data_IF_465172474382
#
_entry.id   IF_465172474382
#
_cell.length_a   1.000
_cell.length_b   1.000
_cell.length_c   1.000
_cell.angle_alpha   90.00
_cell.angle_beta   90.00
_cell.angle_gamma   90.00
#
_symmetry.space_group_name_H-M   'P 1'
#
loop_
_entity.id
_entity.type
_entity.pdbx_description
1 polymer ?
#
# COMPACT_ATOMS: atom_id res chain seq x y z
N UNK A 1 -23.66 -8.74 -18.47
CA UNK A 1 -24.55 -7.11 -19.16
C UNK A 1 -23.30 -6.72 -20.00
N UNK A 2 -23.83 -6.95 -21.16
CA UNK A 2 -22.25 -6.21 -22.40
C UNK A 2 -22.31 -4.76 -22.13
N UNK A 3 -21.90 -4.53 -21.26
CA UNK A 3 -21.49 -2.78 -21.22
C UNK A 3 -20.53 -2.27 -22.34
N UNK A 4 -20.58 -1.78 -22.86
CA UNK A 4 -19.17 -0.73 -23.73
C UNK A 4 -18.35 -0.62 -23.32
N UNK A 5 -17.15 -0.68 -24.26
CA UNK A 5 -15.99 -1.08 -23.97
C UNK A 5 -15.39 0.48 -23.39
N UNK A 6 -16.22 1.83 -24.23
CA UNK A 6 -15.95 3.17 -23.12
C UNK A 6 -16.59 3.21 -22.08
N UNK A 7 -17.78 2.41 -21.79
CA UNK A 7 -18.17 2.90 -20.34
C UNK A 7 -16.92 1.89 -19.01
N UNK A 8 -16.99 0.88 -19.66
CA UNK A 8 -15.52 0.14 -18.54
C UNK A 8 -14.48 0.71 -18.23
N UNK A 9 -14.21 1.44 -20.00
CA UNK A 9 -13.33 1.92 -19.50
C UNK A 9 -12.81 3.64 -18.84
N UNK A 10 -14.31 4.21 -18.80
CA UNK A 10 -14.21 5.77 -18.16
C UNK A 10 -14.50 4.65 -16.91
N UNK A 11 -15.21 4.27 -16.42
CA UNK A 11 -15.20 3.95 -15.25
C UNK A 11 -14.16 3.28 -14.32
N UNK A 12 -13.01 2.71 -15.24
CA UNK A 12 -12.05 2.18 -14.76
C UNK A 12 -11.18 3.28 -14.20
N UNK A 13 -11.04 4.44 -15.03
CA UNK A 13 -10.15 5.95 -15.36
C UNK A 13 -10.89 6.95 -13.62
N UNK A 14 -11.98 6.50 -13.81
CA UNK A 14 -12.83 7.07 -12.82
C UNK A 14 -12.22 6.77 -11.73
N UNK A 15 -13.00 5.13 -11.09
CA UNK A 15 -11.96 4.38 -9.96
C UNK A 15 -10.61 4.98 -9.61
N UNK A 16 -9.66 5.08 -10.51
CA UNK A 16 -8.31 5.01 -10.74
C UNK A 16 -8.47 6.52 -9.90
N UNK A 17 -8.67 7.68 -10.81
CA UNK A 17 -8.63 9.01 -9.87
C UNK A 17 -9.38 9.37 -8.83
N UNK A 18 -10.56 8.50 -8.55
CA UNK A 18 -11.08 8.55 -7.01
C UNK A 18 -10.02 7.90 -6.20
N UNK A 19 -9.50 6.95 -6.23
CA UNK A 19 -8.32 6.05 -5.49
C UNK A 19 -7.39 7.00 -5.14
N UNK A 20 -6.77 7.65 -6.43
CA UNK A 20 -5.39 8.83 -6.36
C UNK A 20 -5.95 9.93 -5.52
N UNK A 21 -7.11 10.53 -5.92
CA UNK A 21 -7.81 11.93 -5.30
C UNK A 21 -7.78 11.69 -3.89
N UNK A 22 -8.66 10.32 -3.78
CA UNK A 22 -9.26 10.04 -2.46
C UNK A 22 -7.65 9.73 -1.30
N UNK A 23 -6.66 9.26 -2.02
CA UNK A 23 -5.22 8.96 -0.79
C UNK A 23 -4.62 9.99 -0.31
N UNK A 24 -4.60 11.30 -1.44
CA UNK A 24 -4.08 12.61 -0.99
C UNK A 24 -4.40 13.12 0.01
N UNK A 25 -6.13 13.17 0.14
CA UNK A 25 -6.69 13.71 0.87
C UNK A 25 -6.73 12.58 2.22
N UNK A 26 -6.68 11.46 2.30
CA UNK A 26 -6.40 10.61 3.61
C UNK A 26 -5.04 10.72 3.89
N UNK A 27 -4.22 10.71 3.85
CA UNK A 27 -3.08 11.35 3.70
C UNK A 27 -3.05 12.60 4.97
N UNK A 28 -3.62 13.69 4.53
CA UNK A 28 -3.51 14.97 5.08
C UNK A 28 -4.78 14.55 6.20
N UNK A 29 -5.24 13.96 6.29
CA UNK A 29 -6.44 13.60 7.24
C UNK A 29 -5.83 13.11 8.39
N UNK A 30 -5.12 11.89 7.93
CA UNK A 30 -4.09 11.13 8.73
C UNK A 30 -3.07 11.76 9.43
N UNK A 31 -2.39 13.11 9.24
CA UNK A 31 -1.67 13.59 9.44
C UNK A 31 -2.28 14.88 10.55
N UNK A 32 -3.23 15.31 10.33
CA UNK A 32 -4.14 16.29 10.94
C UNK A 32 -4.60 15.28 12.25
N UNK A 33 -5.20 14.13 12.15
CA UNK A 33 -5.51 13.18 13.34
C UNK A 33 -4.52 12.87 14.40
N UNK A 34 -3.25 12.75 13.77
CA UNK A 34 -1.96 12.35 14.45
C UNK A 34 -1.88 13.85 15.46
N UNK A 35 -1.70 14.90 14.77
CA UNK A 35 -1.34 16.09 15.56
C UNK A 35 -2.53 16.13 16.57
N UNK A 36 -3.54 16.17 16.16
CA UNK A 36 -4.93 16.69 17.33
C UNK A 36 -5.10 15.29 18.06
N UNK A 37 -4.52 14.29 17.94
CA UNK A 37 -4.73 12.94 19.16
C UNK A 37 -3.33 12.72 20.10
N UNK A 38 -2.05 13.49 19.55
CA UNK A 38 -0.79 13.03 19.76
C UNK A 38 -0.26 11.44 20.14
N UNK A 39 -1.05 10.45 18.93
CA UNK A 39 -0.82 9.53 18.63
C UNK A 39 0.22 9.79 17.18
N UNK A 40 1.52 9.87 17.35
CA UNK A 40 2.25 10.05 16.48
C UNK A 40 2.28 9.84 15.43
N UNK A 41 2.65 10.70 14.58
CA UNK A 41 2.25 10.59 12.73
C UNK A 41 2.46 9.35 12.63
N UNK A 42 4.08 8.58 12.68
CA UNK A 42 4.51 7.33 12.41
C UNK A 42 3.69 6.02 12.54
N UNK A 43 2.65 6.47 14.22
CA UNK A 43 1.62 4.96 14.18
C UNK A 43 0.56 5.42 13.21
N UNK A 44 -0.12 6.90 13.17
CA UNK A 44 -1.45 7.02 12.54
C UNK A 44 -0.68 6.58 10.57
N UNK A 45 0.43 6.86 10.09
CA UNK A 45 0.49 7.10 9.13
C UNK A 45 0.74 5.32 8.61
N UNK A 46 1.60 4.24 9.71
CA UNK A 46 1.91 3.27 9.42
C UNK A 46 0.39 2.04 9.28
N UNK A 47 -0.60 2.21 10.78
CA UNK A 47 -1.56 1.69 11.01
C UNK A 47 -2.88 2.00 10.27
N UNK A 48 -3.51 3.39 10.17
CA UNK A 48 -4.48 4.02 9.32
C UNK A 48 -4.66 4.42 8.07
N UNK A 49 -3.35 5.03 7.67
CA UNK A 49 -3.12 5.13 6.47
C UNK A 49 -2.54 4.40 5.93
N UNK A 50 -1.43 2.98 6.01
CA UNK A 50 -1.10 2.03 5.51
C UNK A 50 -2.09 0.93 5.06
N UNK A 51 -2.42 0.79 6.14
CA UNK A 51 -4.05 -0.27 6.64
C UNK A 51 -5.18 0.03 5.51
N UNK A 52 -5.69 1.18 5.62
CA UNK A 52 -6.70 2.04 4.10
C UNK A 52 -6.59 1.47 3.05
N UNK A 53 -4.76 1.30 2.70
CA UNK A 53 -4.26 1.97 1.20
C UNK A 53 -3.84 0.24 0.94
N UNK A 54 -3.64 -0.70 2.02
CA UNK A 54 -3.52 -2.30 1.97
C UNK A 54 -5.19 -2.72 1.72
N UNK A 55 -5.83 -2.23 2.39
CA UNK A 55 -7.02 -2.93 2.52
C UNK A 55 -7.98 -2.79 1.16
N UNK A 56 -7.94 -1.58 0.58
CA UNK A 56 -8.18 -1.34 -1.00
C UNK A 56 -7.29 -2.61 -1.90
N UNK A 57 -6.41 -2.49 -1.84
CA UNK A 57 -5.49 -3.12 -2.76
C UNK A 57 -5.32 -4.91 -2.27
N UNK A 58 -5.90 -5.40 -1.25
CA UNK A 58 -6.29 -6.49 -0.58
C UNK A 58 -7.80 -7.23 -1.03
N UNK A 59 -8.97 -6.24 -1.01
CA UNK A 59 -9.88 -6.28 -1.92
C UNK A 59 -10.04 -6.41 -3.32
N UNK A 60 -9.38 -5.17 -3.89
CA UNK A 60 -8.89 -5.80 -5.29
C UNK A 60 -8.65 -7.30 -5.60
N UNK A 61 -7.64 -7.27 -5.07
CA UNK A 61 -6.89 -9.19 -5.21
C UNK A 61 -7.93 -10.15 -5.27
N UNK A 62 -8.63 -10.04 -4.00
CA UNK A 62 -9.75 -10.74 -3.33
C UNK A 62 -11.07 -11.28 -4.51
N UNK A 63 -11.05 -9.88 -4.71
CA UNK A 63 -12.08 -9.61 -6.21
C UNK A 63 -12.12 -10.59 -7.02
N UNK A 64 -10.86 -10.21 -7.74
CA UNK A 64 -10.41 -10.89 -9.28
C UNK A 64 -9.99 -12.10 -8.63
N UNK A 65 -9.14 -12.76 -7.98
CA UNK A 65 -9.14 -14.07 -7.75
C UNK A 65 -10.56 -14.78 -7.58
N UNK A 66 -11.22 -14.39 -6.89
CA UNK A 66 -12.81 -14.74 -6.61
C UNK A 66 -13.28 -15.12 -7.82
N UNK A 67 -13.37 -13.83 -8.77
CA UNK A 67 -13.79 -13.91 -10.60
C UNK A 67 -13.26 -15.40 -11.47
N UNK A 68 -12.19 -15.81 -10.32
CA UNK A 68 -11.15 -16.58 -11.58
C UNK A 68 -9.95 -15.79 -12.18
N UNK A 69 -9.58 -14.47 -11.92
CA UNK A 69 -8.71 -14.11 -12.39
C UNK A 69 -7.44 -14.34 -11.61
N UNK A 70 -6.94 -15.11 -10.99
CA UNK A 70 -5.76 -15.37 -9.99
C UNK A 70 -4.43 -13.81 -10.61
N UNK A 71 -3.92 -13.83 -11.77
CA UNK A 71 -3.21 -13.74 -12.85
C UNK A 71 -3.53 -11.76 -12.45
N UNK A 72 -4.57 -11.46 -12.61
CA UNK A 72 -4.89 -9.86 -12.18
C UNK A 72 -4.81 -9.56 -10.37
N UNK A 73 -4.67 -10.35 -9.85
CA UNK A 73 -4.41 -10.56 -8.38
C UNK A 73 -2.85 -10.30 -7.78
N UNK A 74 -2.21 -11.87 -8.32
CA UNK A 74 -0.88 -11.15 -8.57
C UNK A 74 0.05 -9.68 -8.96
N UNK A 75 -0.89 -9.79 -10.17
CA UNK A 75 -0.19 -8.59 -10.75
C UNK A 75 -0.37 -7.05 -10.20
N UNK A 76 -1.31 -7.16 -9.47
CA UNK A 76 -1.93 -5.81 -8.68
C UNK A 76 -1.06 -5.76 -7.36
N UNK A 77 -1.00 -7.01 -6.59
CA UNK A 77 0.03 -6.71 -5.50
C UNK A 77 1.76 -6.80 -6.26
N UNK A 78 2.42 -7.08 -6.83
CA UNK A 78 3.32 -6.85 -7.80
C UNK A 78 3.70 -5.47 -8.44
N UNK A 79 2.71 -5.22 -9.09
CA UNK A 79 2.38 -4.00 -9.64
C UNK A 79 2.35 -2.19 -8.53
N UNK A 80 1.54 -2.85 -7.49
CA UNK A 80 1.48 -2.11 -6.31
C UNK A 80 2.70 -1.95 -5.86
N UNK A 81 3.16 -3.07 -5.55
CA UNK A 81 4.75 -2.38 -4.92
C UNK A 81 6.03 -2.29 -5.78
N UNK A 82 5.75 -2.36 -7.03
CA UNK A 82 6.39 -1.44 -8.08
C UNK A 82 6.75 -0.12 -8.71
N UNK A 83 4.72 0.38 -8.17
CA UNK A 83 4.53 1.57 -8.43
C UNK A 83 4.87 2.71 -7.39
N UNK A 84 4.70 1.97 -6.30
CA UNK A 84 5.46 2.58 -4.43
C UNK A 84 6.90 2.87 -4.96
N UNK A 85 7.31 1.73 -5.21
CA UNK A 85 8.80 1.99 -5.30
C UNK A 85 9.55 2.93 -6.58
N UNK A 86 8.83 3.04 -7.48
CA UNK A 86 8.98 3.84 -9.00
C UNK A 86 8.51 5.37 -8.48
N UNK A 87 7.62 5.54 -7.19
CA UNK A 87 6.61 6.73 -7.05
C UNK A 87 7.96 7.18 -6.04
N UNK A 88 8.55 6.57 -5.20
CA UNK A 88 9.37 6.88 -4.13
C UNK A 88 10.65 6.99 -5.09
N UNK A 89 11.37 6.31 -5.90
CA UNK A 89 12.62 6.69 -7.20
C UNK A 89 12.70 8.09 -7.56
N UNK A 90 11.28 7.95 -8.04
CA UNK A 90 11.01 9.56 -8.74
C UNK A 90 11.00 10.76 -8.05
N UNK A 91 10.32 11.12 -6.74
CA UNK A 91 10.53 11.47 -5.45
C UNK A 91 12.10 11.88 -5.31
N UNK A 92 12.65 10.61 -5.10
CA UNK A 92 14.52 11.17 -4.68
C UNK A 92 14.98 11.59 -6.20
N UNK A 93 15.17 11.59 -6.81
CA UNK A 93 15.29 11.71 -8.11
C UNK A 93 14.71 13.26 -8.17
N UNK A 94 13.56 13.99 -8.52
CA UNK A 94 13.44 15.07 -8.20
C UNK A 94 13.75 15.84 -7.27
N UNK A 95 13.72 15.08 -5.72
CA UNK A 95 13.60 16.19 -4.60
C UNK A 95 14.86 16.04 -3.65
N UNK A 96 16.16 16.16 -4.80
CA UNK A 96 17.61 16.16 -4.57
C UNK A 96 18.24 16.67 -2.71
N UNK A 97 17.50 17.82 -2.73
CA UNK A 97 17.53 18.13 -1.47
C UNK A 97 16.65 17.52 0.01
N UNK A 98 15.73 17.29 -0.47
CA UNK A 98 14.65 15.92 0.68
C UNK A 98 15.67 15.14 1.30
N UNK A 99 16.10 15.24 2.57
CA UNK A 99 16.85 14.37 3.37
C UNK A 99 16.30 13.20 3.41
N UNK A 100 15.48 12.55 2.63
CA UNK A 100 15.24 11.32 1.99
C UNK A 100 16.17 10.04 2.63
N UNK A 101 17.35 9.98 2.20
CA UNK A 101 18.42 8.92 2.64
C UNK A 101 18.69 8.99 3.85
N UNK A 102 19.08 9.85 4.49
CA UNK A 102 19.32 9.89 6.33
C UNK A 102 17.51 9.84 7.25
N UNK A 103 16.66 10.46 6.26
CA UNK A 103 14.87 10.31 6.78
C UNK A 103 14.31 8.66 7.08
N UNK A 104 14.77 7.99 5.88
CA UNK A 104 13.96 6.73 5.76
C UNK A 104 15.30 5.38 5.76
N UNK A 105 16.75 6.06 6.17
CA UNK A 105 17.76 4.72 6.61
C UNK A 105 17.34 4.25 8.10
N UNK A 106 16.87 3.89 8.76
CA UNK A 106 16.45 3.18 9.60
C UNK A 106 16.70 1.42 9.64
N UNK A 107 17.27 0.80 10.79
CA UNK A 107 17.86 -0.23 10.33
C UNK A 107 16.65 -1.40 10.76
N UNK A 108 15.23 -0.70 10.82
CA UNK A 108 13.90 -1.31 10.93
C UNK A 108 13.25 -1.19 8.82
N UNK A 109 13.74 -0.19 8.39
CA UNK A 109 13.11 -0.04 6.73
C UNK A 109 14.23 -1.13 6.27
N UNK A 110 15.59 -1.15 6.76
CA UNK A 110 16.32 -1.81 5.33
C UNK A 110 15.76 -3.48 5.58
N UNK A 111 15.53 -4.00 7.38
CA UNK A 111 15.19 -5.15 7.43
C UNK A 111 13.79 -5.43 6.68
N UNK A 112 13.02 -4.55 6.86
CA UNK A 112 11.64 -4.88 6.31
C UNK A 112 11.62 -4.76 4.45
N UNK A 113 12.44 -4.02 3.72
CA UNK A 113 13.18 -4.62 2.62
C UNK A 113 13.67 -5.72 2.15
N UNK A 114 14.36 -6.23 2.98
CA UNK A 114 15.25 -7.51 3.03
C UNK A 114 13.76 -8.06 3.12
N UNK A 115 13.10 -8.37 4.10
CA UNK A 115 11.77 -9.07 4.12
C UNK A 115 11.27 -8.95 2.85
N UNK A 116 10.88 -8.20 2.62
CA UNK A 116 9.78 -7.89 0.87
C UNK A 116 10.67 -8.87 0.01
N UNK A 117 11.72 -8.56 -0.11
CA UNK A 117 12.48 -8.82 -1.34
C UNK A 117 12.45 -11.23 -1.28
N UNK A 118 13.07 -11.23 0.48
CA UNK A 118 12.63 -12.57 -0.03
C UNK A 118 11.28 -12.92 0.23
N UNK A 119 10.29 -12.39 0.62
CA UNK A 119 9.17 -13.02 0.34
C UNK A 119 8.17 -12.81 -1.13
N UNK A 120 8.95 -11.96 -1.99
CA UNK A 120 8.98 -11.79 -3.28
C UNK A 120 9.51 -12.96 -3.93
N UNK A 121 10.64 -13.54 -3.54
CA UNK A 121 11.37 -14.62 -3.83
C UNK A 121 10.50 -15.85 -3.92
N UNK A 122 9.86 -16.40 -3.13
CA UNK A 122 8.94 -17.02 -2.81
C UNK A 122 7.86 -17.76 -4.06
N UNK A 123 6.84 -16.88 -4.17
CA UNK A 123 6.30 -17.18 -5.47
C UNK A 123 7.25 -17.33 -6.83
N UNK A 124 8.45 -16.98 -7.10
CA UNK A 124 9.02 -16.83 -8.34
C UNK A 124 9.68 -18.32 -8.21
N UNK A 125 10.28 -18.59 -7.09
CA UNK A 125 9.82 -20.12 -6.65
C UNK A 125 9.29 -21.15 -6.92
N UNK A 126 8.16 -20.88 -6.18
CA UNK A 126 7.26 -21.74 -6.23
C UNK A 126 6.68 -21.99 -8.18
N UNK A 127 7.11 -21.07 -9.28
CA UNK A 127 6.54 -21.18 -10.23
C UNK A 127 7.64 -22.04 -10.96
N UNK A 128 8.99 -22.05 -10.49
CA UNK A 128 10.14 -22.88 -11.03
C UNK A 128 9.98 -24.45 -10.72
N UNK A 129 8.54 -24.37 -9.16
CA UNK A 129 8.77 -26.18 -8.41
C UNK A 129 7.73 -26.47 -9.28
N UNK A 130 7.79 -28.20 -8.91
CA UNK A 130 6.80 -29.30 -9.12
C UNK A 130 5.16 -28.46 -8.75
N UNK A 131 4.12 -28.54 -9.61
CA UNK A 131 3.04 -27.83 -8.76
C UNK A 131 2.74 -29.44 -7.72
N UNK A 132 2.76 -28.84 -6.53
CA UNK A 132 1.82 -29.30 -5.41
C UNK A 132 1.08 -29.19 -4.96
N UNK A 133 -0.42 -29.31 -4.74
CA UNK A 133 -1.63 -28.24 -4.17
C UNK A 133 -1.77 -29.81 -3.06
N UNK A 134 -2.11 -28.94 -1.79
CA UNK A 134 -3.00 -29.35 -0.98
C UNK A 134 -4.16 -28.93 -0.66
N UNK A 135 -5.09 -29.30 -1.09
CA UNK A 135 -6.33 -28.74 -0.55
C UNK A 135 -7.21 -27.30 -1.30
N UNK A 136 -6.03 -27.31 -2.82
CA UNK A 136 -6.33 -26.04 -3.67
C UNK A 136 -5.42 -25.14 -3.49
N UNK A 137 -4.80 -25.25 -2.08
CA UNK A 137 -3.45 -24.04 -1.83
C UNK A 137 -2.22 -24.23 -2.21
N UNK A 138 -1.51 -23.74 -2.81
CA UNK A 138 0.02 -23.95 -2.68
C UNK A 138 0.85 -23.83 -1.58
N UNK A 139 1.51 -24.48 -0.79
CA UNK A 139 2.52 -24.57 0.20
C UNK A 139 3.35 -23.20 0.36
N UNK A 140 3.58 -22.90 -0.69
CA UNK A 140 4.37 -21.41 -0.74
C UNK A 140 3.36 -20.44 -0.08
N UNK A 141 1.97 -20.26 -0.24
CA UNK A 141 1.18 -19.42 0.16
C UNK A 141 1.24 -19.77 2.30
N UNK A 142 1.50 -20.11 2.30
CA UNK A 142 1.44 -20.92 4.08
C UNK A 142 3.59 -20.07 4.53
N UNK A 143 4.07 -20.73 3.33
CA UNK A 143 5.75 -20.32 4.01
C UNK A 143 5.59 -18.50 3.64
N UNK A 144 4.76 -17.72 2.80
CA UNK A 144 4.67 -16.23 3.08
C UNK A 144 3.99 -15.82 4.29
N UNK A 145 2.83 -16.10 4.69
CA UNK A 145 1.88 -15.73 5.97
C UNK A 145 3.20 -16.13 6.69
N UNK A 146 4.04 -17.54 6.92
CA UNK A 146 4.88 -17.72 7.78
C UNK A 146 5.94 -16.82 8.24
N UNK A 147 6.81 -16.81 6.65
CA UNK A 147 7.78 -15.49 6.48
C UNK A 147 7.40 -14.03 6.86
N UNK A 148 6.08 -13.54 6.40
CA UNK A 148 6.08 -12.59 6.74
C UNK A 148 5.59 -12.17 8.66
N UNK A 149 5.39 -13.54 9.20
CA UNK A 149 4.98 -13.09 10.68
C UNK A 149 5.97 -13.15 11.25
N UNK A 150 6.92 -14.12 11.03
CA UNK A 150 8.62 -14.64 11.62
C UNK A 150 9.51 -13.16 10.89
N UNK A 151 9.23 -12.06 10.11
CA UNK A 151 10.07 -10.94 9.68
C UNK A 151 9.31 -9.76 10.54
N UNK A 152 8.09 -9.38 11.19
CA UNK A 152 7.29 -8.54 11.54
C UNK A 152 8.11 -8.94 13.33
N UNK A 153 8.26 -10.35 13.80
CA UNK A 153 8.98 -10.27 14.97
C UNK A 153 10.38 -10.21 14.84
N UNK A 154 11.26 -10.50 14.13
CA UNK A 154 12.45 -9.81 13.86
C UNK A 154 12.45 -8.42 13.70
N UNK A 155 11.73 -7.53 13.33
CA UNK A 155 11.76 -6.13 12.57
C UNK A 155 11.27 -5.27 13.82
N UNK A 156 10.08 -5.87 14.86
CA UNK A 156 10.19 -5.56 16.24
C UNK A 156 11.25 -5.54 17.08
N UNK A 157 11.81 -6.84 17.10
CA UNK A 157 13.24 -6.97 18.19
C UNK A 157 14.04 -5.77 17.81
N UNK A 158 14.30 -5.58 16.56
CA UNK A 158 15.14 -4.38 15.61
C UNK A 158 15.22 -3.50 16.57
N UNK A 159 13.98 -3.24 16.14
CA UNK A 159 13.46 -1.66 17.14
C UNK A 159 13.77 -1.64 18.27
N UNK A 160 13.76 -2.58 19.46
CA UNK A 160 13.65 -2.58 20.89
C UNK A 160 15.02 -2.49 20.88
N UNK A 161 16.22 -2.99 20.01
CA UNK A 161 17.98 -3.33 20.25
C UNK A 161 18.74 -3.11 19.05
N UNK A 162 18.52 -1.27 18.86
CA UNK A 162 19.18 -1.24 17.67
C UNK A 162 20.58 -1.42 17.57
N UNK A 163 21.32 -2.18 16.63
CA UNK A 163 22.57 -2.18 16.72
C UNK A 163 23.60 -1.62 16.40
N UNK A 164 23.11 -0.50 15.41
CA UNK A 164 23.18 0.79 14.96
C UNK A 164 22.67 1.50 14.76
N UNK A 165 22.96 3.17 15.54
CA UNK A 165 22.21 4.45 15.65
C UNK A 165 22.31 5.06 14.29
N UNK A 166 22.00 5.88 14.12
CA UNK A 166 22.22 6.75 12.89
C UNK A 166 22.72 7.86 13.37
N UNK A 167 23.88 8.72 12.81
CA UNK A 167 24.51 9.61 12.96
C UNK A 167 23.59 11.00 12.24
N UNK A 168 23.36 11.91 13.46
CA UNK A 168 22.57 13.13 13.23
C UNK A 168 22.96 14.19 12.61
N UNK A 169 23.28 14.13 11.15
CA UNK A 169 23.99 14.93 10.63
C UNK A 169 22.91 16.47 10.44
N UNK A 170 23.76 18.18 10.09
CA UNK A 170 23.11 18.86 10.33
C UNK A 170 21.93 18.86 9.63
N UNK A 171 22.09 18.34 8.49
CA UNK A 171 20.55 18.56 7.45
C UNK A 171 19.88 17.65 7.78
N UNK A 172 19.78 16.71 8.85
CA UNK A 172 18.64 15.86 9.34
C UNK A 172 17.60 16.68 10.12
N UNK A 173 16.36 16.71 8.93
CA UNK A 173 15.16 17.76 9.41
C UNK A 173 14.29 16.64 10.15
N UNK A 174 14.15 16.63 11.86
CA UNK A 174 13.36 16.44 12.60
C UNK A 174 12.04 17.17 12.54
N UNK A 175 11.02 16.34 11.71
CA UNK A 175 9.87 16.45 11.82
C UNK A 175 9.21 16.78 13.65
N UNK A 176 9.30 18.48 13.54
CA UNK A 176 8.93 18.77 14.79
C UNK A 176 7.09 19.26 14.27
N UNK A 177 6.49 18.54 14.62
CA UNK A 177 5.05 19.31 14.57
C UNK A 177 4.80 20.16 14.36
N UNK A 178 4.13 20.66 12.57
CA UNK A 178 3.46 21.87 12.17
C UNK A 178 2.90 22.35 13.01
N UNK A 179 3.15 23.27 14.30
CA UNK A 179 2.64 23.80 15.64
C UNK A 179 1.32 24.65 14.53
N UNK A 180 0.45 24.59 13.59
CA UNK A 180 -1.18 25.15 13.53
C UNK A 180 -1.49 25.52 14.61
N UNK A 181 -1.58 27.03 14.85
CA UNK A 181 -2.53 27.36 15.97
C UNK A 181 -4.01 27.18 15.97
N UNK A 182 -4.22 26.12 15.62
CA UNK A 182 -5.67 25.77 15.12
C UNK A 182 -6.16 25.31 16.71
N UNK A 183 -6.29 25.96 17.79
CA UNK A 183 -7.40 25.49 18.78
C UNK A 183 -8.95 24.90 18.15
N UNK A 184 -9.38 25.54 17.00
CA UNK A 184 -10.79 24.33 16.47
C UNK A 184 -10.65 23.27 15.97
N UNK A 185 -9.21 22.50 15.69
CA UNK A 185 -8.49 20.99 15.43
C UNK A 185 -9.18 20.21 16.42
N UNK A 186 -9.06 20.24 17.82
CA UNK A 186 -9.93 19.33 18.66
C UNK A 186 -11.83 18.67 18.83
N UNK A 187 -12.45 19.88 18.23
CA UNK A 187 -13.57 20.16 18.33
C UNK A 187 -14.17 19.55 16.98
N UNK A 188 -13.34 19.64 16.30
CA UNK A 188 -13.55 18.85 14.88
C UNK A 188 -12.94 17.13 14.96
N UNK A 189 -12.38 16.36 16.22
CA UNK A 189 -11.99 15.42 15.57
C UNK A 189 -13.14 13.94 15.35
N UNK A 190 -14.34 13.94 16.22
CA UNK A 190 -15.35 13.08 15.52
C UNK A 190 -15.40 13.21 13.89
N UNK A 191 -15.52 14.34 13.51
CA UNK A 191 -15.78 14.96 11.78
C UNK A 191 -14.36 14.05 10.85
N UNK A 192 -13.41 13.96 11.86
CA UNK A 192 -12.01 13.74 10.86
C UNK A 192 -12.15 12.19 11.05
N UNK A 193 -12.34 11.60 12.18
CA UNK A 193 -12.67 10.08 12.40
C UNK A 193 -13.62 9.88 11.04
N UNK A 194 -15.13 10.18 11.38
CA UNK A 194 -15.90 10.09 10.04
C UNK A 194 -15.57 10.42 8.64
N UNK A 195 -14.80 11.47 8.64
CA UNK A 195 -14.07 11.35 7.02
C UNK A 195 -13.26 10.60 6.66
N UNK A 196 -12.35 10.57 7.69
CA UNK A 196 -11.47 8.93 7.16
C UNK A 196 -12.03 7.61 6.90
N UNK A 197 -13.12 7.34 7.71
CA UNK A 197 -14.14 6.23 7.96
C UNK A 197 -14.51 6.47 6.18
N UNK A 198 -14.99 7.80 5.92
CA UNK A 198 -15.99 7.41 4.51
C UNK A 198 -15.25 7.61 3.40
N UNK A 199 -14.21 8.01 3.73
CA UNK A 199 -12.91 8.12 2.00
C UNK A 199 -12.50 6.63 1.99
N UNK A 200 -12.06 6.11 2.88
CA UNK A 200 -11.44 4.77 3.60
C UNK A 200 -12.93 3.56 2.64
N UNK A 201 -14.06 3.95 3.00
CA UNK A 201 -14.86 3.06 2.10
C UNK A 201 -15.10 3.24 0.26
N UNK A 202 -14.89 5.05 0.56
CA UNK A 202 -15.00 5.37 -0.95
C UNK A 202 -14.09 5.10 -1.70
N UNK A 203 -12.48 4.65 -1.36
CA UNK A 203 -11.23 3.97 -1.31
C UNK A 203 -11.70 2.67 -1.84
N UNK A 204 -12.11 1.75 -1.01
CA UNK A 204 -12.35 0.02 -0.94
C UNK A 204 -13.19 0.25 -2.18
N UNK A 205 -14.67 0.87 -2.21
CA UNK A 205 -15.38 0.82 -3.57
C UNK A 205 -15.21 0.91 -5.02
N UNK A 206 -14.31 1.69 -4.91
CA UNK A 206 -13.57 2.26 -6.01
C UNK A 206 -12.57 1.20 -6.61
N UNK A 207 -11.94 0.18 -5.28
CA UNK A 207 -10.98 -0.82 -5.51
C UNK A 207 -11.61 -1.94 -6.44
N UNK A 208 -12.81 -1.98 -6.01
CA UNK A 208 -13.80 -2.95 -6.53
C UNK A 208 -14.29 -2.76 -7.85
N UNK A 209 -15.07 -1.35 -7.94
CA UNK A 209 -15.07 -0.69 -9.44
C UNK A 209 -13.96 -0.90 -10.37
N UNK A 210 -12.87 -0.97 -9.64
CA UNK A 210 -11.76 -0.90 -10.69
C UNK A 210 -10.74 -2.57 -10.70
N UNK A 211 -11.32 -3.49 -9.76
CA UNK A 211 -10.99 -4.85 -9.97
C UNK A 211 -12.04 -5.47 -11.24
N UNK A 212 -13.40 -5.14 -11.28
CA UNK A 212 -14.29 -5.53 -11.82
C UNK A 212 -14.39 -5.30 -13.30
N UNK A 213 -14.04 -3.64 -13.60
CA UNK A 213 -13.76 -2.69 -15.02
C UNK A 213 -12.50 -3.26 -15.61
N UNK A 214 -11.46 -3.53 -14.67
CA UNK A 214 -10.37 -4.34 -15.17
C UNK A 214 -10.40 -5.32 -15.91
N UNK A 215 -10.70 -6.23 -15.18
CA UNK A 215 -11.20 -7.80 -16.08
C UNK A 215 -11.83 -7.72 -17.22
N UNK A 216 -12.83 -6.96 -16.88
CA UNK A 216 -13.65 -6.64 -18.32
C UNK A 216 -12.82 -5.85 -19.29
N UNK A 217 -12.44 -5.40 -19.47
CA UNK A 217 -11.58 -4.51 -20.31
C UNK A 217 -10.43 -5.07 -20.62
N UNK A 218 -9.90 -6.38 -20.19
CA UNK A 218 -8.76 -7.21 -20.44
C UNK A 218 -9.68 -8.05 -21.34
N UNK A 219 -10.44 -8.85 -21.03
CA UNK A 219 -11.33 -9.68 -21.81
C UNK A 219 -11.57 -8.84 -23.32
N UNK A 220 -12.18 -7.91 -23.37
CA UNK A 220 -12.53 -6.90 -24.55
C UNK A 220 -11.71 -6.68 -25.20
N UNK A 221 -10.52 -5.76 -25.32
CA UNK A 221 -9.17 -5.26 -25.17
C UNK A 221 -7.97 -6.42 -26.08
N UNK A 222 -8.18 -7.38 -25.37
CA UNK A 222 -7.48 -8.85 -25.29
C UNK A 222 -5.80 -8.28 -25.17
N UNK A 223 -6.34 -6.90 -23.79
CA UNK A 223 -4.96 -6.99 -22.90
C UNK A 223 -4.81 -8.09 -22.19
N UNK A 224 -3.05 -8.22 -21.59
CA UNK A 224 -2.97 -9.32 -20.53
C UNK A 224 -3.29 -8.81 -19.40
N UNK A 225 -3.45 -9.70 -18.65
CA UNK A 225 -4.00 -9.46 -17.58
C UNK A 225 -3.21 -9.07 -16.51
N UNK A 226 -1.83 -9.35 -16.82
CA UNK A 226 -0.78 -8.40 -15.54
C UNK A 226 -0.68 -7.16 -16.25
N UNK A 227 -0.99 -6.55 -17.44
CA UNK A 227 -0.58 -5.46 -17.50
C UNK A 227 -1.83 -4.48 -17.09
N UNK A 228 -2.76 -5.33 -16.65
CA UNK A 228 -4.43 -4.45 -16.46
C UNK A 228 -4.33 -4.65 -15.02
N UNK A 229 -3.55 -5.29 -14.69
CA UNK A 229 -3.61 -5.73 -13.31
C UNK A 229 -2.64 -5.12 -12.48
N UNK A 230 -1.13 -4.46 -13.27
CA UNK A 230 -0.17 -3.99 -12.64
C UNK A 230 -0.22 -2.60 -12.58
#
# INVERSE_FOLDING_TARGET
MNESLVINFLLFLFAALVIGLGGTKLSKIADQLADATGLGEAIVGALLLGGITSLAGIITSITAAADAHPQIAVSNALGGIAAQTAFLAIADFVYRKANLEHAAASLPTLVQGALLNALLAVPLLAIAAPKVEILGIHPASLVIIGGYLFGLRLTSQVRDAPMWKPHLTTETLIDEAEHSEDQDSLDNLPKMWLMLGWLAIVIAGAGYVLAKTGVTLSQQTGLSETVVGG
#
